data_IF_415322768072
#
_entry.id   IF_415322768072
#
_cell.length_a   1.000
_cell.length_b   1.000
_cell.length_c   1.000
_cell.angle_alpha   90.00
_cell.angle_beta   90.00
_cell.angle_gamma   90.00
#
_symmetry.space_group_name_H-M   'P 1'
#
loop_
_entity.id
_entity.type
_entity.pdbx_description
1 polymer ?
#
# COMPACT_ATOMS: atom_id res chain seq x y z
N UNK A 1 24.51 9.37 -24.76
CA UNK A 1 23.19 9.24 -25.10
C UNK A 1 22.69 8.07 -24.50
N UNK A 2 22.86 6.87 -24.64
CA UNK A 2 22.11 5.77 -24.39
C UNK A 2 22.42 5.61 -23.06
N UNK A 3 22.90 5.86 -22.46
CA UNK A 3 22.46 5.95 -20.50
C UNK A 3 21.38 6.71 -20.35
N UNK A 4 21.33 8.25 -20.89
CA UNK A 4 20.08 9.13 -20.50
C UNK A 4 18.76 8.47 -21.23
N UNK A 5 18.71 8.11 -21.88
CA UNK A 5 17.68 7.64 -22.49
C UNK A 5 16.69 6.24 -21.82
N UNK A 6 18.00 5.61 -21.38
CA UNK A 6 17.60 4.53 -20.46
C UNK A 6 17.00 4.98 -19.30
N UNK A 7 17.57 6.07 -18.26
CA UNK A 7 17.31 6.95 -17.26
C UNK A 7 15.39 7.20 -17.78
N UNK A 8 15.49 8.61 -18.71
CA UNK A 8 14.07 8.49 -19.12
C UNK A 8 12.89 7.76 -19.30
N UNK A 9 13.06 6.46 -20.14
CA UNK A 9 12.68 5.46 -19.58
C UNK A 9 11.87 4.67 -18.85
N UNK A 10 12.78 4.74 -17.80
CA UNK A 10 12.16 4.13 -16.33
C UNK A 10 11.32 4.90 -15.84
N UNK A 11 12.16 6.55 -15.70
CA UNK A 11 11.01 7.26 -15.32
C UNK A 11 9.63 7.57 -15.65
N UNK A 12 9.64 7.12 -17.08
CA UNK A 12 8.20 7.82 -17.97
C UNK A 12 7.84 6.63 -17.53
N UNK A 13 8.01 4.97 -17.27
CA UNK A 13 7.27 4.37 -17.55
C UNK A 13 7.04 4.57 -15.62
N UNK A 14 7.50 4.83 -14.77
CA UNK A 14 7.20 4.85 -13.26
C UNK A 14 5.75 5.87 -13.18
N UNK A 15 6.27 7.00 -14.19
CA UNK A 15 4.81 7.59 -14.01
C UNK A 15 3.80 7.42 -14.93
N UNK A 16 3.74 6.57 -15.63
CA UNK A 16 2.90 5.36 -17.04
C UNK A 16 2.23 4.84 -16.16
N UNK A 17 2.87 3.94 -15.08
CA UNK A 17 2.68 2.95 -14.35
C UNK A 17 1.48 3.40 -13.00
N UNK A 18 1.97 4.97 -12.11
CA UNK A 18 1.14 5.43 -11.17
C UNK A 18 -0.06 5.67 -11.83
N UNK A 19 -0.49 6.45 -13.46
CA UNK A 19 -1.29 6.77 -13.65
C UNK A 19 -2.05 6.09 -14.30
N UNK A 20 -1.45 4.52 -14.48
CA UNK A 20 -2.23 3.50 -15.05
C UNK A 20 -3.43 3.05 -14.51
N UNK A 21 -3.50 3.04 -12.96
CA UNK A 21 -4.53 2.96 -11.77
C UNK A 21 -5.75 3.39 -12.52
N UNK A 22 -5.99 5.12 -12.32
CA UNK A 22 -6.87 5.91 -12.64
C UNK A 22 -7.46 5.49 -13.75
N UNK A 23 -6.89 5.68 -14.94
CA UNK A 23 -7.18 5.47 -16.50
C UNK A 23 -7.81 3.94 -16.64
N UNK A 24 -6.58 3.03 -15.80
CA UNK A 24 -7.92 1.96 -16.31
C UNK A 24 -8.95 1.97 -15.26
N UNK A 25 -8.85 1.85 -14.07
CA UNK A 25 -10.05 1.94 -12.68
C UNK A 25 -11.06 3.01 -13.85
N UNK A 26 -10.83 3.90 -14.23
CA UNK A 26 -12.03 4.51 -15.19
C UNK A 26 -12.64 3.75 -16.13
N UNK A 27 -11.93 3.21 -17.17
CA UNK A 27 -12.44 2.56 -18.53
C UNK A 27 -13.37 0.96 -17.74
N UNK A 28 -12.31 0.37 -16.47
CA UNK A 28 -13.50 -0.41 -16.39
C UNK A 28 -14.86 -0.08 -15.66
N UNK A 29 -14.63 0.76 -14.75
CA UNK A 29 -16.15 1.63 -14.43
C UNK A 29 -17.20 1.82 -14.72
N UNK A 30 -16.80 2.27 -16.37
CA UNK A 30 -17.35 2.95 -17.29
C UNK A 30 -18.38 1.86 -18.05
N UNK A 31 -17.64 0.66 -18.02
CA UNK A 31 -18.21 -0.76 -18.60
C UNK A 31 -18.86 -0.90 -17.74
N UNK A 32 -18.50 -1.62 -16.31
CA UNK A 32 -19.54 -2.16 -15.31
C UNK A 32 -20.80 -1.24 -14.75
N UNK A 33 -20.77 0.06 -15.09
CA UNK A 33 -21.98 0.97 -14.77
C UNK A 33 -22.98 0.30 -16.19
N UNK A 34 -22.24 0.50 -17.49
CA UNK A 34 -22.65 0.91 -18.68
C UNK A 34 -23.80 -0.90 -18.97
N UNK A 35 -23.08 -1.97 -18.53
CA UNK A 35 -23.36 -3.30 -18.27
C UNK A 35 -24.72 -3.23 -17.40
N UNK A 36 -24.28 -2.78 -15.92
CA UNK A 36 -25.32 -2.81 -15.38
C UNK A 36 -26.68 -1.90 -16.01
N UNK A 37 -26.50 -1.09 -16.63
CA UNK A 37 -27.74 -0.17 -17.09
C UNK A 37 -28.48 -1.19 -17.74
N UNK A 38 -28.18 -1.79 -18.59
CA UNK A 38 -28.34 -2.50 -19.88
C UNK A 38 -28.86 -4.17 -18.96
N UNK A 39 -28.32 -4.87 -18.35
CA UNK A 39 -28.79 -5.77 -18.17
C UNK A 39 -29.16 -6.06 -17.05
N UNK A 40 -28.92 -4.95 -15.69
CA UNK A 40 -29.04 -5.70 -14.42
C UNK A 40 -28.21 -6.42 -13.69
N UNK A 41 -27.28 -6.48 -13.71
CA UNK A 41 -25.52 -6.96 -13.65
C UNK A 41 -25.30 -6.93 -11.83
N UNK A 42 -25.61 -5.88 -11.41
CA UNK A 42 -25.76 -5.94 -9.54
C UNK A 42 -26.97 -5.91 -9.08
N UNK A 43 -26.89 -6.83 -8.52
CA UNK A 43 -28.10 -7.28 -7.63
C UNK A 43 -28.16 -6.01 -6.53
N UNK A 44 -29.83 -5.26 -6.25
CA UNK A 44 -30.59 -4.95 -5.41
C UNK A 44 -29.73 -4.87 -3.81
N UNK A 45 -29.48 -5.73 -3.28
CA UNK A 45 -28.85 -6.28 -2.02
C UNK A 45 -27.23 -5.72 -2.14
N UNK A 46 -26.37 -5.66 -3.02
CA UNK A 46 -25.42 -5.04 -3.20
C UNK A 46 -25.13 -3.15 -3.43
N UNK A 47 -26.11 -2.73 -3.05
CA UNK A 47 -26.04 -1.38 -3.81
C UNK A 47 -25.77 -0.53 -2.51
N UNK A 48 -26.09 -1.06 -1.23
CA UNK A 48 -25.45 -0.42 0.18
C UNK A 48 -23.71 -0.13 -0.21
N UNK A 49 -23.26 -1.14 -0.54
CA UNK A 49 -21.91 -1.56 -0.47
C UNK A 49 -21.24 -0.91 -1.90
N UNK A 50 -22.24 -0.66 -3.07
CA UNK A 50 -21.44 -0.32 -4.13
C UNK A 50 -20.18 0.31 -4.90
N UNK A 51 -19.86 0.91 -3.84
CA UNK A 51 -18.50 1.75 -4.12
C UNK A 51 -17.70 0.63 -3.70
N UNK A 52 -17.50 0.50 -2.50
CA UNK A 52 -16.65 -0.82 -2.73
C UNK A 52 -16.49 -2.17 -2.89
N UNK A 53 -17.58 -2.72 -3.58
CA UNK A 53 -18.33 -3.86 -4.75
C UNK A 53 -17.69 -3.49 -5.72
N UNK A 54 -17.26 -2.09 -6.57
CA UNK A 54 -16.78 -1.89 -7.36
C UNK A 54 -15.47 -1.44 -7.34
N UNK A 55 -14.94 -0.90 -6.34
CA UNK A 55 -13.73 -0.82 -5.86
C UNK A 55 -12.96 -2.16 -5.85
N UNK A 56 -13.41 -2.95 -5.01
CA UNK A 56 -12.45 -4.70 -4.60
C UNK A 56 -12.63 -5.50 -6.22
N UNK A 57 -13.63 -5.06 -7.24
CA UNK A 57 -13.96 -5.64 -8.35
C UNK A 57 -12.51 -5.11 -9.72
N UNK A 58 -12.90 -3.76 -9.53
CA UNK A 58 -11.56 -2.96 -10.27
C UNK A 58 -10.26 -3.66 -9.95
N UNK A 59 -9.80 -3.68 -8.29
CA UNK A 59 -8.62 -3.86 -8.22
C UNK A 59 -8.08 -5.28 -8.13
N UNK A 60 -9.19 -6.35 -8.16
CA UNK A 60 -8.36 -7.39 -8.85
C UNK A 60 -8.61 -7.70 -10.11
N UNK A 61 -9.27 -7.42 -11.16
CA UNK A 61 -8.75 -6.94 -12.17
C UNK A 61 -7.67 -6.31 -12.37
N UNK A 62 -7.11 -4.85 -11.76
CA UNK A 62 -5.76 -4.91 -11.70
C UNK A 62 -4.36 -5.50 -11.47
N UNK A 63 -4.96 -6.32 -10.41
CA UNK A 63 -3.85 -7.41 -9.91
C UNK A 63 -3.61 -8.34 -10.91
N UNK A 64 -4.71 -8.76 -11.62
CA UNK A 64 -4.21 -9.57 -12.96
C UNK A 64 -2.87 -8.88 -13.91
N UNK A 65 -3.76 -7.49 -13.97
CA UNK A 65 -2.66 -6.92 -15.09
C UNK A 65 -1.49 -6.79 -14.72
N UNK A 66 -1.34 -6.18 -13.33
CA UNK A 66 0.00 -5.76 -13.00
C UNK A 66 1.04 -6.69 -12.65
N UNK A 67 0.56 -8.18 -12.23
CA UNK A 67 1.51 -9.27 -12.13
C UNK A 67 1.47 -9.60 -13.54
N UNK A 68 0.50 -9.55 -14.64
CA UNK A 68 1.84 -10.17 -16.15
C UNK A 68 2.55 -9.25 -15.90
N UNK A 69 2.41 -7.79 -15.77
CA UNK A 69 3.58 -6.40 -15.93
C UNK A 69 4.96 -7.15 -15.45
N UNK A 70 4.83 -7.39 -14.03
CA UNK A 70 5.98 -7.64 -13.25
C UNK A 70 6.61 -8.44 -13.74
N UNK A 71 6.01 -10.12 -14.30
CA UNK A 71 6.74 -10.75 -15.14
C UNK A 71 7.87 -10.06 -15.84
N UNK A 72 7.64 -8.95 -16.31
CA UNK A 72 8.47 -8.45 -17.22
C UNK A 72 9.45 -6.81 -16.78
N UNK A 73 8.97 -6.47 -15.61
CA UNK A 73 9.62 -5.30 -15.14
C UNK A 73 10.37 -6.01 -13.73
N UNK A 74 10.10 -6.92 -12.80
CA UNK A 74 10.39 -7.32 -11.58
C UNK A 74 12.07 -8.05 -11.78
N UNK A 75 13.46 -7.53 -11.40
CA UNK A 75 14.33 -8.60 -11.56
C UNK A 75 14.05 -9.59 -10.88
N UNK A 76 15.18 -10.53 -10.49
CA UNK A 76 15.84 -10.94 -9.32
C UNK A 76 16.55 -10.63 -8.91
N UNK A 77 16.39 -10.88 -7.31
CA UNK A 77 17.22 -9.60 -6.50
C UNK A 77 18.02 -11.69 -5.67
N UNK A 78 19.60 -11.75 -5.81
CA UNK A 78 20.16 -12.63 -5.27
C UNK A 78 20.86 -12.77 -3.16
N UNK A 79 20.45 -11.42 -3.22
CA UNK A 79 20.80 -10.72 -1.59
C UNK A 79 19.83 -10.20 -1.65
N UNK A 80 19.42 -10.83 -0.30
CA UNK A 80 18.09 -10.21 0.47
C UNK A 80 18.11 -10.73 1.90
N UNK A 81 17.37 -9.54 2.87
CA UNK A 81 17.62 -9.90 4.08
C UNK A 81 16.27 -11.40 4.81
N UNK A 82 16.45 -12.49 4.61
CA UNK A 82 15.44 -13.08 5.12
C UNK A 82 15.16 -13.12 6.19
N UNK A 83 13.60 -12.85 6.36
CA UNK A 83 12.99 -12.93 7.30
C UNK A 83 12.18 -14.05 7.44
N UNK A 84 12.07 -14.72 8.73
CA UNK A 84 11.65 -15.80 8.84
C UNK A 84 9.88 -16.03 9.42
N UNK A 85 9.05 -16.94 9.16
CA UNK A 85 7.88 -16.61 9.16
C UNK A 85 7.22 -16.08 10.23
N UNK A 86 7.55 -16.86 10.97
CA UNK A 86 7.09 -16.17 12.85
C UNK A 86 7.62 -14.60 13.14
N UNK A 87 9.23 -14.79 12.86
CA UNK A 87 9.62 -13.43 13.05
C UNK A 87 9.07 -11.78 12.13
N UNK A 88 8.92 -12.65 10.58
CA UNK A 88 8.04 -11.56 9.88
C UNK A 88 6.64 -11.35 10.32
N UNK A 89 6.04 -12.29 10.89
CA UNK A 89 4.51 -11.92 11.36
C UNK A 89 4.71 -10.76 12.60
N UNK A 90 5.49 -10.81 13.50
CA UNK A 90 5.81 -10.26 14.75
C UNK A 90 6.46 -9.23 14.14
N UNK A 91 6.97 -8.77 13.29
CA UNK A 91 7.61 -7.65 12.20
C UNK A 91 6.44 -6.72 11.81
N UNK A 92 5.74 -7.51 11.39
CA UNK A 92 4.39 -7.13 10.82
C UNK A 92 3.50 -6.67 11.28
N UNK A 93 3.28 -6.92 12.23
CA UNK A 93 2.32 -6.68 13.33
C UNK A 93 2.35 -5.48 14.40
N UNK A 94 3.79 -5.34 14.63
CA UNK A 94 4.77 -4.00 15.34
C UNK A 94 4.65 -2.96 13.99
N UNK A 95 4.61 -3.42 13.32
CA UNK A 95 4.80 -1.99 11.69
C UNK A 95 3.89 -1.73 11.80
N UNK A 96 2.33 -2.58 11.46
CA UNK A 96 1.47 -2.38 11.34
C UNK A 96 0.70 -1.09 12.10
N UNK A 97 1.02 -1.93 13.72
CA UNK A 97 0.19 -0.49 14.47
C UNK A 97 0.94 0.61 14.84
N UNK A 98 2.43 0.25 14.61
CA UNK A 98 2.89 1.36 14.37
C UNK A 98 2.60 2.26 13.29
N UNK A 99 2.61 2.17 12.18
CA UNK A 99 1.81 3.28 11.24
C UNK A 99 0.57 3.57 11.57
N UNK A 100 -0.27 2.39 12.30
CA UNK A 100 -2.05 3.25 12.68
C UNK A 100 -1.15 4.26 13.70
N UNK A 101 -0.83 4.15 14.30
CA UNK A 101 -0.12 5.56 15.47
C UNK A 101 0.23 6.56 14.75
N UNK A 102 1.08 6.68 13.62
CA UNK A 102 1.44 7.62 13.17
C UNK A 102 -0.06 8.01 12.59
N UNK A 103 -0.12 7.47 11.44
CA UNK A 103 -1.55 8.05 10.95
C UNK A 103 -2.51 8.48 11.92
N UNK A 104 -2.53 7.99 13.27
CA UNK A 104 -3.54 8.70 13.89
C UNK A 104 -2.83 10.01 14.76
N UNK A 105 -1.48 10.17 15.49
CA UNK A 105 -1.03 11.28 15.70
C UNK A 105 -0.85 12.32 14.41
N UNK A 106 -0.79 11.90 13.47
CA UNK A 106 -0.76 13.08 12.28
C UNK A 106 -2.40 13.47 12.34
N UNK A 107 -3.38 12.50 12.46
CA UNK A 107 -4.81 13.36 12.33
C UNK A 107 -5.15 14.23 13.24
N UNK A 108 -4.15 13.66 14.74
CA UNK A 108 -4.95 14.65 16.06
C UNK A 108 -4.33 16.05 15.55
N UNK A 109 -2.70 16.10 15.38
CA UNK A 109 -2.28 17.27 14.81
C UNK A 109 -3.41 18.08 13.97
N UNK A 110 -3.54 17.39 12.65
CA UNK A 110 -4.52 18.10 12.10
C UNK A 110 -5.95 18.87 12.27
N UNK A 111 -6.57 18.07 13.44
CA UNK A 111 -7.68 18.11 13.90
C UNK A 111 -7.72 19.23 14.66
N UNK A 112 -6.75 19.28 15.87
CA UNK A 112 -6.30 19.91 16.52
C UNK A 112 -5.88 21.43 16.32
N UNK A 113 -4.79 21.60 15.15
CA UNK A 113 -4.15 22.59 14.79
C UNK A 113 -4.46 23.18 13.21
N UNK A 114 -4.68 22.43 12.39
CA UNK A 114 -4.62 22.46 11.02
C UNK A 114 -5.88 22.24 10.23
N UNK A 115 -7.15 22.21 11.13
CA UNK A 115 -8.28 22.52 10.07
C UNK A 115 -8.99 24.19 10.49
N UNK A 116 -8.14 24.90 11.33
CA UNK A 116 -8.07 26.48 11.08
C UNK A 116 -7.98 26.95 9.60
N UNK A 117 -7.29 26.42 8.50
CA UNK A 117 -6.85 26.56 7.50
C UNK A 117 -8.19 25.72 6.64
N UNK A 118 -8.91 26.66 5.84
CA UNK A 118 -9.90 26.05 5.01
C UNK A 118 -9.63 24.93 3.98
N UNK A 119 -8.58 24.93 3.30
CA UNK A 119 -7.92 23.99 2.21
C UNK A 119 -7.95 22.46 3.48
N UNK A 120 -7.39 22.61 4.44
CA UNK A 120 -7.13 21.50 5.03
C UNK A 120 -8.30 21.03 5.92
N UNK A 121 -9.04 21.83 5.95
CA UNK A 121 -10.71 20.98 6.72
C UNK A 121 -11.22 20.76 5.93
N UNK A 122 -11.53 21.01 4.20
CA UNK A 122 -11.75 20.76 2.96
C UNK A 122 -11.45 19.04 3.10
N UNK A 123 -10.48 19.11 2.86
CA UNK A 123 -9.47 17.64 2.47
C UNK A 123 -9.64 17.04 3.56
N UNK A 124 -9.72 17.57 4.74
CA UNK A 124 -10.29 16.43 5.78
C UNK A 124 -11.49 15.57 5.94
N UNK A 125 -12.67 17.06 5.61
CA UNK A 125 -14.26 16.45 5.28
C UNK A 125 -14.11 15.61 4.30
N UNK A 126 -13.46 15.88 3.25
CA UNK A 126 -13.64 14.73 1.82
C UNK A 126 -12.44 13.85 1.95
N UNK A 127 -11.99 13.53 2.97
CA UNK A 127 -11.19 12.09 3.45
C UNK A 127 -11.93 11.17 4.25
N UNK A 128 -12.67 12.01 5.15
CA UNK A 128 -13.68 11.32 5.96
C UNK A 128 -14.71 10.70 5.18
N UNK A 129 -15.37 11.32 4.02
CA UNK A 129 -16.30 11.04 3.24
C UNK A 129 -16.36 10.18 2.26
N UNK A 130 -15.05 10.01 2.45
CA UNK A 130 -14.80 8.39 0.88
C UNK A 130 -14.61 7.12 2.12
N UNK A 131 -14.31 7.62 3.40
CA UNK A 131 -14.27 6.29 3.70
C UNK A 131 -15.43 5.96 4.31
N UNK A 132 -16.75 6.86 4.44
CA UNK A 132 -17.71 6.96 4.82
C UNK A 132 -18.20 6.16 3.35
N UNK A 133 -18.27 6.59 2.45
CA UNK A 133 -18.42 5.66 1.19
C UNK A 133 -17.77 4.39 1.13
N UNK A 134 -17.03 3.99 1.40
CA UNK A 134 -16.47 2.68 1.43
C UNK A 134 -16.50 1.83 2.45
N UNK A 135 -17.15 2.28 3.77
CA UNK A 135 -17.71 1.45 4.92
C UNK A 135 -19.21 1.10 4.71
N UNK A 136 -19.94 1.39 3.97
CA UNK A 136 -21.26 1.56 4.00
C UNK A 136 -21.83 0.21 3.66
N UNK A 137 -23.21 0.11 3.93
CA UNK A 137 -23.25 -1.85 3.79
C UNK A 137 -23.18 -2.62 4.49
N UNK A 138 -22.44 -3.89 3.82
CA UNK A 138 -21.94 -4.96 4.51
C UNK A 138 -20.13 -4.64 4.79
N UNK A 139 -19.94 -5.08 5.57
CA UNK A 139 -18.82 -4.96 6.14
C UNK A 139 -17.59 -5.64 5.43
N UNK A 140 -18.15 -7.16 4.98
CA UNK A 140 -17.71 -7.68 4.18
C UNK A 140 -16.97 -7.05 2.72
N UNK A 141 -17.74 -6.02 2.51
CA UNK A 141 -16.75 -5.21 0.95
C UNK A 141 -15.89 -4.33 1.18
N UNK A 142 -16.16 -3.75 2.57
CA UNK A 142 -15.79 -2.69 3.22
C UNK A 142 -14.14 -3.28 3.30
N UNK A 143 -14.05 -4.37 4.25
CA UNK A 143 -12.99 -5.37 4.78
C UNK A 143 -12.19 -5.51 3.41
N UNK A 144 -12.68 -6.07 1.88
CA UNK A 144 -12.21 -6.73 0.84
C UNK A 144 -11.37 -5.35 0.23
N UNK A 145 -12.48 -4.66 0.12
CA UNK A 145 -11.48 -2.91 -0.78
C UNK A 145 -10.81 -2.57 0.13
N UNK A 146 -11.17 -2.16 1.46
CA UNK A 146 -10.15 -1.47 2.33
C UNK A 146 -9.04 -1.78 2.84
N UNK A 147 -9.04 -3.09 3.10
CA UNK A 147 -8.13 -3.90 4.13
C UNK A 147 -7.23 -4.92 3.50
N UNK A 148 -7.86 -5.83 2.27
CA UNK A 148 -7.39 -6.43 1.48
C UNK A 148 -7.24 -6.76 0.12
N UNK A 149 -7.90 -6.14 -0.90
CA UNK A 149 -7.99 -6.44 -1.76
C UNK A 149 -7.00 -5.14 -2.32
N UNK A 150 -7.44 -3.50 -1.71
CA UNK A 150 -7.01 -2.57 -2.14
C UNK A 150 -5.30 -2.71 -1.72
N UNK A 151 -4.90 -3.17 -0.61
CA UNK A 151 -3.62 -2.86 0.33
C UNK A 151 -2.37 -3.40 -0.81
N UNK A 152 -3.06 -5.05 -1.61
CA UNK A 152 -2.81 -5.97 -2.74
C UNK A 152 -2.39 -5.33 -4.14
N UNK A 153 -3.34 -4.91 -4.47
CA UNK A 153 -2.86 -4.18 -5.78
C UNK A 153 -2.16 -2.90 -5.30
N UNK A 154 -1.97 -1.90 -4.74
CA UNK A 154 -1.26 -0.84 -3.75
C UNK A 154 -0.11 -1.42 -3.88
N UNK A 155 0.74 -2.55 -3.58
CA UNK A 155 1.65 -3.14 -2.90
C UNK A 155 2.27 -3.67 -4.43
N UNK A 156 1.29 -4.33 -4.94
CA UNK A 156 1.95 -4.82 -6.36
C UNK A 156 2.35 -3.32 -7.35
N UNK A 157 1.86 -2.34 -7.36
CA UNK A 157 1.49 -1.43 -8.16
C UNK A 157 3.18 -0.70 -7.30
N UNK A 158 3.10 -0.52 -6.27
CA UNK A 158 4.16 0.79 -5.82
C UNK A 158 5.61 -0.27 -5.62
N UNK A 159 5.55 -1.17 -5.10
CA UNK A 159 6.62 -1.98 -4.79
C UNK A 159 6.96 -3.01 -5.95
N UNK A 160 6.03 -3.83 -6.71
CA UNK A 160 6.74 -4.78 -7.31
C UNK A 160 7.16 -4.05 -9.13
N UNK A 161 5.98 -2.63 -9.41
CA UNK A 161 6.47 -2.01 -10.80
C UNK A 161 7.00 -0.91 -10.49
N UNK A 162 6.70 0.13 -9.52
CA UNK A 162 7.51 1.51 -9.64
C UNK A 162 8.46 1.51 -8.94
N UNK A 163 8.16 0.91 -7.83
CA UNK A 163 10.06 0.55 -7.50
C UNK A 163 11.16 0.02 -8.02
N UNK A 164 10.90 -0.94 -8.53
CA UNK A 164 11.81 -2.33 -9.09
C UNK A 164 12.25 -1.17 -10.91
N UNK A 165 11.28 0.00 -11.11
CA UNK A 165 11.17 0.52 -12.67
C UNK A 165 12.32 1.84 -12.05
N UNK A 166 12.08 2.13 -11.21
CA UNK A 166 13.11 3.44 -10.17
C UNK A 166 14.35 2.63 -9.45
N UNK A 167 14.53 1.89 -9.16
CA UNK A 167 15.82 1.18 -8.68
C UNK A 167 16.54 0.84 -10.19
N UNK A 168 16.15 1.36 -11.60
CA UNK A 168 16.60 0.84 -12.36
C UNK A 168 17.44 1.97 -13.21
N UNK A 169 17.11 3.16 -12.50
CA UNK A 169 17.56 4.53 -13.04
C UNK A 169 19.14 4.91 -12.27
N UNK A 170 19.17 4.86 -10.78
CA UNK A 170 20.06 4.92 -10.15
C UNK A 170 20.76 3.52 -9.38
N UNK A 171 22.58 3.67 -8.73
CA UNK A 171 22.59 2.43 -7.66
C UNK A 171 21.94 3.35 -6.64
N UNK A 172 21.77 4.19 -6.40
CA UNK A 172 21.06 4.26 -5.12
C UNK A 172 19.89 4.33 -4.37
N UNK A 173 19.79 3.71 -3.81
CA UNK A 173 18.11 2.51 -3.62
C UNK A 173 17.36 4.05 -2.37
N UNK A 174 18.27 5.00 -2.10
CA UNK A 174 17.02 5.82 -1.54
C UNK A 174 16.17 6.66 -2.54
N UNK A 175 16.77 6.60 -3.99
CA UNK A 175 16.20 7.76 -5.02
C UNK A 175 14.57 6.87 -5.42
N UNK A 176 14.68 5.42 -5.06
CA UNK A 176 13.90 4.06 -5.63
C UNK A 176 12.62 4.05 -4.12
N UNK A 177 13.38 4.32 -3.22
CA UNK A 177 12.35 4.46 -1.99
C UNK A 177 11.53 5.62 -1.23
N UNK A 178 12.15 6.74 -2.02
CA UNK A 178 11.65 7.97 -1.63
C UNK A 178 10.55 8.52 -2.61
N UNK A 179 11.28 8.28 -3.68
CA UNK A 179 10.28 8.63 -5.18
C UNK A 179 8.94 7.61 -5.08
N UNK A 180 9.22 6.64 -4.80
CA UNK A 180 7.92 5.25 -4.78
C UNK A 180 7.43 5.83 -3.77
N UNK A 181 7.96 6.04 -2.35
CA UNK A 181 7.03 6.72 -1.06
C UNK A 181 6.60 7.63 -1.30
N UNK A 182 6.73 8.73 -1.56
CA UNK A 182 6.39 10.00 -2.59
C UNK A 182 5.16 10.12 -3.42
N UNK A 183 5.35 8.73 -4.50
CA UNK A 183 4.49 8.76 -5.47
C UNK A 183 2.98 8.02 -4.67
N UNK A 184 3.10 7.26 -3.71
CA UNK A 184 2.30 6.66 -3.20
C UNK A 184 1.29 7.19 -2.42
N UNK A 185 2.09 8.26 -1.63
CA UNK A 185 0.93 9.41 -1.04
C UNK A 185 0.23 10.01 -1.96
N UNK A 186 1.24 10.78 -3.05
CA UNK A 186 0.68 11.48 -3.86
C UNK A 186 -0.94 11.06 -4.51
N UNK A 187 -0.66 9.55 -4.98
CA UNK A 187 -1.66 8.98 -5.36
C UNK A 187 -2.71 8.89 -4.74
N UNK A 188 -2.76 9.20 -3.94
CA UNK A 188 -4.50 9.15 -3.19
C UNK A 188 -4.89 10.04 -3.55
N UNK A 189 -4.17 11.16 -3.84
CA UNK A 189 -5.04 12.83 -4.39
C UNK A 189 -6.01 13.76 -3.26
N UNK A 190 -5.72 13.14 -1.92
CA UNK A 190 -6.32 13.98 -0.79
C UNK A 190 -5.02 14.04 0.02
N UNK A 191 -5.24 15.34 0.23
CA UNK A 191 -3.25 15.92 0.68
C UNK A 191 -3.29 15.35 2.23
N UNK A 192 -4.35 15.86 3.06
CA UNK A 192 -4.13 15.27 4.21
C UNK A 192 -3.67 13.27 4.73
N UNK A 193 -4.31 12.75 3.57
CA UNK A 193 -3.73 10.96 3.55
C UNK A 193 -2.43 11.13 3.11
N UNK A 194 -2.18 12.00 1.93
CA UNK A 194 -0.79 12.26 1.14
C UNK A 194 0.22 12.52 2.14
N UNK A 195 0.24 12.71 3.16
CA UNK A 195 1.75 13.13 4.02
C UNK A 195 2.03 12.20 4.90
N UNK A 196 0.58 11.41 5.36
CA UNK A 196 1.06 10.02 5.91
C UNK A 196 1.14 9.22 5.42
N UNK A 197 0.43 8.70 4.23
CA UNK A 197 0.67 7.69 3.25
C UNK A 197 2.32 7.49 2.99
N UNK A 198 2.59 8.97 2.21
CA UNK A 198 3.87 9.40 1.57
C UNK A 198 5.09 8.81 2.85
N UNK A 199 5.17 8.78 3.91
CA UNK A 199 6.21 8.38 5.11
C UNK A 199 6.34 7.08 5.22
N UNK A 200 4.89 6.61 5.56
CA UNK A 200 4.79 5.04 5.25
C UNK A 200 5.50 4.27 4.09
N UNK A 201 4.84 4.90 2.65
CA UNK A 201 5.25 4.41 1.22
C UNK A 201 7.16 4.48 1.61
N UNK A 202 7.40 5.49 2.09
CA UNK A 202 8.83 4.80 2.14
C UNK A 202 9.44 4.56 2.96
N UNK A 203 8.97 4.00 4.42
CA UNK A 203 9.53 3.17 5.02
C UNK A 203 8.52 1.37 4.24
N UNK A 204 8.12 1.55 3.79
CA UNK A 204 7.37 -0.09 2.85
C UNK A 204 8.81 -0.13 2.15
N UNK A 205 8.98 1.18 1.03
CA UNK A 205 9.89 0.94 0.08
C UNK A 205 11.17 0.61 0.66
N UNK A 206 11.94 0.85 2.39
CA UNK A 206 12.82 0.36 2.83
C UNK A 206 12.84 -1.32 2.89
N UNK A 207 11.68 -1.42 3.34
CA UNK A 207 11.29 -2.66 3.45
C UNK A 207 11.61 -3.66 3.05
N UNK A 208 11.11 -3.36 1.91
CA UNK A 208 11.02 -3.91 0.40
C UNK A 208 12.40 -4.00 -0.09
N UNK A 209 13.06 -2.93 -0.07
CA UNK A 209 14.45 -2.98 -0.71
C UNK A 209 15.45 -3.59 0.25
N UNK A 210 15.30 -3.77 1.41
CA UNK A 210 16.15 -4.90 2.13
C UNK A 210 15.62 -6.67 2.40
N UNK A 211 14.67 -6.82 2.02
CA UNK A 211 13.97 -7.87 2.06
C UNK A 211 13.61 -8.51 0.64
N UNK A 212 13.17 -8.00 -0.06
CA UNK A 212 12.91 -8.05 -1.75
C UNK A 212 11.44 -8.92 -1.33
N UNK A 213 10.76 -9.16 -0.10
CA UNK A 213 9.99 -9.95 0.07
C UNK A 213 8.52 -9.23 0.09
N UNK A 214 7.34 -8.76 -1.20
CA UNK A 214 6.48 -8.20 -1.15
C UNK A 214 5.17 -8.78 -0.13
N UNK A 215 5.37 -10.00 0.81
CA UNK A 215 4.52 -10.36 1.33
C UNK A 215 4.60 -9.87 3.11
N UNK A 216 5.75 -9.40 3.00
CA UNK A 216 6.27 -8.56 4.53
C UNK A 216 5.28 -7.50 3.99
N UNK A 217 5.06 -6.39 3.02
CA UNK A 217 4.61 -5.26 2.70
C UNK A 217 3.22 -5.49 2.95
N UNK A 218 2.63 -6.45 2.18
CA UNK A 218 1.35 -6.39 2.00
C UNK A 218 0.42 -7.01 3.57
N UNK A 219 1.66 -7.82 4.02
CA UNK A 219 0.49 -8.20 5.54
C UNK A 219 0.99 -6.96 6.74
N UNK A 220 2.08 -6.55 6.15
CA UNK A 220 2.06 -4.96 6.98
C UNK A 220 0.91 -3.55 6.85
N UNK A 221 0.64 -3.64 5.83
CA UNK A 221 -0.53 -2.69 5.19
C UNK A 221 -1.73 -3.53 5.31
N UNK A 222 -2.08 -4.64 5.41
CA UNK A 222 -3.34 -5.26 5.69
C UNK A 222 -3.77 -5.29 6.71
N UNK A 223 -2.81 -5.47 7.83
CA UNK A 223 -2.99 -5.44 8.93
C UNK A 223 -3.50 -4.19 9.58
N UNK A 224 -2.83 -3.15 9.34
CA UNK A 224 -2.76 -1.89 9.36
C UNK A 224 -3.93 -1.08 9.23
N UNK A 225 -4.64 -1.89 8.29
CA UNK A 225 -6.31 -1.13 7.22
C UNK A 225 -6.79 -2.06 8.15
N UNK A 226 -7.02 -3.19 8.04
CA UNK A 226 -7.69 -4.24 8.93
C UNK A 226 -8.03 -3.75 10.40
N UNK A 227 -7.14 -3.10 11.57
CA UNK A 227 -7.17 -2.61 12.67
C UNK A 227 -7.93 -1.30 12.80
N UNK A 228 -7.84 -0.59 11.20
CA UNK A 228 -8.60 0.82 11.42
C UNK A 228 -9.75 0.66 11.01
N UNK A 229 -10.41 -0.58 10.33
CA UNK A 229 -11.90 -0.95 9.50
C UNK A 229 -12.37 -2.11 10.07
N UNK A 230 -12.86 -1.88 11.51
CA UNK A 230 -12.77 -3.22 12.74
C UNK A 230 -14.80 -3.87 11.93
N UNK A 231 -15.25 -4.77 12.05
CA UNK A 231 -16.71 -5.08 12.15
C UNK A 231 -17.23 -4.01 13.26
N UNK A 232 -18.89 -4.13 13.03
CA UNK A 232 -19.35 -3.03 13.89
C UNK A 232 -19.20 -3.74 15.38
N UNK A 233 -18.95 -5.48 15.29
CA UNK A 233 -19.43 -5.88 16.95
C UNK A 233 -17.98 -5.87 17.37
N UNK A 234 -16.86 -5.18 16.76
CA UNK A 234 -15.71 -5.21 17.58
C UNK A 234 -15.22 -3.43 17.33
N UNK A 235 -16.34 -2.85 16.48
CA UNK A 235 -15.75 -1.46 16.61
C UNK A 235 -16.24 -0.58 18.22
N UNK A 236 -15.83 -0.62 18.95
CA UNK A 236 -16.14 0.13 19.85
C UNK A 236 -15.31 0.80 21.09
N UNK A 237 -15.70 1.60 21.88
CA UNK A 237 -14.50 2.78 21.89
C UNK A 237 -14.03 1.95 22.74
N UNK A 238 -13.85 1.02 24.11
CA UNK A 238 -13.03 0.04 24.53
C UNK A 238 -11.83 -0.45 23.48
N UNK A 239 -12.63 -1.07 22.42
CA UNK A 239 -10.85 -2.07 21.58
C UNK A 239 -10.40 -0.90 20.76
N UNK A 240 -11.31 0.38 20.61
CA UNK A 240 -10.78 1.26 19.50
C UNK A 240 -9.38 2.24 20.52
N UNK A 241 -9.58 2.77 22.02
CA UNK A 241 -8.56 3.06 22.43
C UNK A 241 -7.62 2.45 23.16
N UNK A 242 -8.07 1.00 22.71
CA UNK A 242 -6.55 0.02 23.25
C UNK A 242 -6.19 -0.15 22.48
N UNK A 243 -6.26 -0.22 21.06
CA UNK A 243 -5.89 -0.21 19.68
C UNK A 243 -5.06 0.74 19.40
N UNK A 244 -5.53 2.36 19.45
CA UNK A 244 -4.87 3.45 19.59
C UNK A 244 -3.92 3.75 20.57
N UNK A 245 -3.74 3.01 22.20
CA UNK A 245 -2.79 3.46 22.76
C UNK A 245 -1.90 1.73 22.70
N UNK A 246 -1.69 0.84 22.09
CA UNK A 246 -0.97 -0.13 21.29
C UNK A 246 -0.03 0.58 20.77
N UNK A 247 -1.15 0.99 19.06
CA UNK A 247 -0.55 1.96 17.98
C UNK A 247 0.66 2.96 18.33
N UNK A 248 0.36 3.58 19.38
CA UNK A 248 1.66 4.68 20.05
C UNK A 248 2.53 3.92 20.79
N UNK A 249 2.44 3.04 21.82
CA UNK A 249 3.62 2.40 22.09
C UNK A 249 4.59 1.40 21.18
N UNK A 250 3.60 0.66 20.08
CA UNK A 250 4.63 0.03 19.34
C UNK A 250 5.52 1.36 17.87
N UNK A 251 5.47 2.41 17.87
CA UNK A 251 6.07 3.32 17.34
C UNK A 251 7.40 3.46 17.67
N UNK A 252 7.93 3.07 18.72
CA UNK A 252 9.37 3.00 18.98
C UNK A 252 10.15 1.56 19.06
N UNK A 253 9.04 0.11 18.94
CA UNK A 253 9.66 -0.69 18.97
C UNK A 253 9.61 -0.89 17.07
N UNK A 254 9.18 -0.38 16.48
CA UNK A 254 9.45 -0.25 14.95
C UNK A 254 10.18 0.39 14.55
N UNK A 255 10.69 1.56 15.06
CA UNK A 255 11.81 2.54 14.69
C UNK A 255 13.24 1.65 14.96
N UNK A 256 13.25 0.94 16.32
CA UNK A 256 14.36 0.15 16.37
C UNK A 256 14.09 -1.22 15.50
N UNK A 257 13.28 -1.72 14.62
CA UNK A 257 13.16 -2.81 14.32
C UNK A 257 13.87 -2.34 12.50
N UNK A 258 13.20 -1.02 11.88
CA UNK A 258 13.61 -0.67 11.07
C UNK A 258 15.14 -0.22 11.08
N UNK A 259 15.81 0.11 12.17
CA UNK A 259 17.17 0.01 12.16
C UNK A 259 18.41 -0.89 12.42
N UNK A 260 17.72 -1.89 13.13
CA UNK A 260 17.69 -3.35 13.07
C UNK A 260 18.02 -3.79 11.42
N UNK A 261 17.07 -3.90 10.80
CA UNK A 261 16.57 -4.58 9.30
C UNK A 261 17.39 -3.88 8.49
N UNK A 262 17.53 -2.18 8.71
CA UNK A 262 18.75 -1.43 7.97
C UNK A 262 20.29 -1.85 7.96
N UNK A 263 20.43 -2.46 9.16
CA UNK A 263 21.89 -2.54 9.46
C UNK A 263 22.40 -3.84 9.15
N UNK A 264 21.36 -4.73 9.07
CA UNK A 264 21.12 -6.61 9.30
C UNK A 264 21.66 -6.54 7.33
N UNK A 265 23.21 -7.69 7.44
CA UNK A 265 23.51 -7.73 5.96
C UNK A 265 22.73 -8.63 5.14
N UNK A 266 22.77 -8.43 4.44
CA UNK A 266 21.94 -9.78 3.14
C UNK A 266 22.55 -10.65 2.81
N UNK A 267 22.22 -12.10 2.95
CA UNK A 267 22.09 -13.31 2.94
C UNK A 267 22.56 -13.66 1.32
N UNK A 268 23.44 -14.07 0.77
CA UNK A 268 24.00 -14.40 -0.77
C UNK A 268 22.88 -15.96 -1.18
N UNK A 269 21.97 -16.06 -1.86
CA UNK A 269 21.99 -17.45 -2.03
C UNK A 269 22.98 -18.19 -2.69
N UNK A 270 23.39 -19.08 -1.80
CA UNK A 270 24.88 -19.92 -2.45
C UNK A 270 24.10 -21.01 -3.27
N UNK A 271 24.24 -21.21 -4.66
CA UNK A 271 24.04 -22.21 -5.24
C UNK A 271 25.20 -23.54 -4.84
N UNK A 272 24.55 -23.95 -4.12
CA UNK A 272 24.96 -25.42 -4.13
C UNK A 272 25.43 -26.17 -5.60
N UNK A 273 27.03 -26.03 -5.60
CA UNK A 273 27.27 -26.43 -6.72
C UNK A 273 27.37 -28.30 -6.66
N UNK A 274 26.28 -28.90 -6.70
CA UNK A 274 25.91 -30.39 -6.37
C UNK A 274 25.34 -30.90 -7.19
N UNK A 275 25.33 -30.87 -8.42
CA UNK A 275 24.58 -31.82 -9.64
C UNK A 275 25.38 -31.86 -10.75
N UNK A 276 26.95 -31.60 -10.70
CA UNK A 276 27.98 -32.23 -11.51
C UNK A 276 28.97 -32.57 -11.48
N UNK A 277 29.25 -33.60 -10.16
CA UNK A 277 30.18 -34.19 -9.65
C UNK A 277 29.61 -35.73 -9.73
N UNK A 278 29.20 -36.36 -11.12
CA UNK A 278 29.65 -37.78 -11.12
C UNK A 278 29.01 -38.17 -12.70
#
# INVERSE_FOLDING_TARGET
>A
MKKYIKIVLWCALALILCLSYEWISNIIFYKINYLDVKFGIIPDVLLPSINAVVDTFISLVLIVIYLILAIFIVKRHDERVKIGLFKGIIFGIVMGFAFYGIAGLWFEIVDRFLVVIPFIAKNNEYFSGVYDDLESGAYIWSLLSISIVGPIVEEILFRLLIFNSLERVTKNPWFAIIVSGVAFGVWHMIFVQSVYTASMGCIMGLIYYKTRNIFVTMFIHIFNNTIGNLPAALNTDLINNAITAISYIMIIPAIVLIVVLWNTKPEKKEYSQSYYSL
#
